data_IF_686933182440
#
_entry.id   IF_686933182440
#
_cell.length_a   1.000
_cell.length_b   1.000
_cell.length_c   1.000
_cell.angle_alpha   90.00
_cell.angle_beta   90.00
_cell.angle_gamma   90.00
#
_symmetry.space_group_name_H-M   'P 1'
#
loop_
_entity.id
_entity.type
_entity.pdbx_description
1 polymer ?
#
# COMPACT_ATOMS: atom_id res chain seq x y z
N UNK A 1 30.76 -6.82 9.05
CA UNK A 1 30.10 -5.50 9.15
C UNK A 1 28.48 -5.86 8.47
N UNK A 2 28.40 -6.56 7.42
CA UNK A 2 26.74 -6.68 6.75
C UNK A 2 26.17 -7.30 7.70
N UNK A 3 26.48 -8.75 8.64
CA UNK A 3 26.14 -9.58 9.57
C UNK A 3 25.75 -8.46 10.95
N UNK A 4 26.07 -8.06 11.53
CA UNK A 4 25.99 -6.82 12.19
C UNK A 4 24.70 -5.98 12.00
N UNK A 5 24.83 -5.45 10.61
CA UNK A 5 23.79 -4.72 10.01
C UNK A 5 22.53 -5.10 10.03
N UNK A 6 22.84 -6.48 9.71
CA UNK A 6 21.16 -7.65 9.27
C UNK A 6 20.79 -7.69 10.96
N UNK A 7 21.75 -7.80 11.63
CA UNK A 7 20.89 -8.54 13.23
C UNK A 7 20.30 -6.71 13.69
N UNK A 8 21.33 -5.70 13.80
CA UNK A 8 20.70 -4.45 13.68
C UNK A 8 18.89 -3.89 13.30
N UNK A 9 18.85 -4.55 11.64
CA UNK A 9 17.75 -4.70 11.02
C UNK A 9 16.75 -5.07 11.95
N UNK A 10 16.77 -6.39 12.22
CA UNK A 10 15.78 -7.07 12.78
C UNK A 10 15.75 -6.66 14.12
N UNK A 11 16.41 -6.26 14.72
CA UNK A 11 15.97 -5.25 16.28
C UNK A 11 14.63 -4.19 15.77
N UNK A 12 15.47 -3.20 14.77
CA UNK A 12 14.62 -2.24 14.43
C UNK A 12 12.90 -2.65 13.86
N UNK A 13 13.01 -3.36 12.97
CA UNK A 13 11.54 -3.87 12.41
C UNK A 13 10.95 -4.68 13.77
N UNK A 14 11.74 -5.21 14.38
CA UNK A 14 10.77 -6.09 15.90
C UNK A 14 10.31 -4.51 16.68
N UNK A 15 11.06 -4.08 17.05
CA UNK A 15 10.73 -2.61 17.44
C UNK A 15 9.15 -1.89 17.13
N UNK A 16 9.33 -1.66 15.24
CA UNK A 16 8.77 -1.30 14.85
C UNK A 16 7.25 -1.52 14.98
N UNK A 17 7.42 -2.86 14.29
CA UNK A 17 6.13 -4.11 15.14
C UNK A 17 4.97 -4.01 16.60
N UNK A 18 6.27 -4.03 17.44
CA UNK A 18 5.90 -3.71 18.90
C UNK A 18 5.23 -2.42 19.17
N UNK A 19 5.56 -1.42 18.28
CA UNK A 19 4.67 0.04 18.57
C UNK A 19 3.85 -0.26 17.68
N UNK A 20 3.51 -0.72 16.48
CA UNK A 20 1.98 -0.99 16.23
C UNK A 20 2.26 -0.73 14.63
N UNK A 21 3.22 -0.62 14.30
CA UNK A 21 3.26 -0.50 12.44
C UNK A 21 2.76 -1.92 11.54
N UNK A 22 2.25 -1.43 10.70
CA UNK A 22 1.98 -2.50 9.94
C UNK A 22 3.02 -2.50 8.62
N UNK A 23 2.72 -3.81 8.51
CA UNK A 23 4.06 -4.40 7.46
C UNK A 23 2.53 -5.52 6.02
N UNK A 24 2.23 -5.15 5.24
CA UNK A 24 1.97 -5.37 4.29
C UNK A 24 2.86 -6.43 2.98
N UNK A 25 2.46 -7.44 3.31
CA UNK A 25 2.95 -8.80 1.97
C UNK A 25 2.02 -8.28 0.93
N UNK A 26 2.77 -7.35 -0.39
CA UNK A 26 2.27 -6.95 -1.25
C UNK A 26 3.22 -7.98 -2.63
N UNK A 27 2.60 -8.81 -2.89
CA UNK A 27 3.55 -9.57 -4.49
C UNK A 27 3.78 -8.15 -5.62
N UNK A 28 4.66 -8.05 -5.78
CA UNK A 28 5.49 -6.98 -6.31
C UNK A 28 5.81 -8.13 -7.98
N UNK A 29 4.92 -7.49 -8.91
CA UNK A 29 5.46 -7.86 -9.97
C UNK A 29 6.26 -7.87 -11.17
N UNK A 30 7.55 -8.17 -11.58
CA UNK A 30 8.37 -7.69 -12.83
C UNK A 30 8.18 -8.08 -13.80
N UNK A 31 7.95 -7.37 -14.76
CA UNK A 31 7.94 -7.04 -16.37
C UNK A 31 9.29 -7.59 -17.28
N UNK A 32 9.34 -8.78 -17.41
CA UNK A 32 10.58 -8.95 -18.41
C UNK A 32 10.13 -8.53 -19.81
N UNK A 33 11.32 -7.70 -20.05
CA UNK A 33 11.06 -7.04 -21.42
C UNK A 33 12.29 -7.48 -22.71
N UNK A 34 11.85 -7.98 -23.72
CA UNK A 34 12.97 -8.21 -24.70
C UNK A 34 13.41 -7.16 -25.26
N UNK A 35 14.36 -7.50 -26.33
CA UNK A 35 15.23 -5.96 -26.73
C UNK A 35 14.67 -5.09 -27.58
N UNK A 36 12.87 -5.24 -27.82
CA UNK A 36 12.07 -4.27 -28.76
C UNK A 36 11.11 -3.64 -27.08
N UNK A 37 11.30 -3.98 -26.26
CA UNK A 37 10.76 -3.41 -25.46
C UNK A 37 9.57 -4.21 -24.82
N UNK A 38 8.83 -4.81 -25.56
CA UNK A 38 7.76 -6.15 -25.07
C UNK A 38 7.82 -6.64 -23.99
N UNK A 39 6.54 -7.15 -23.89
CA UNK A 39 6.63 -7.92 -22.79
C UNK A 39 7.11 -9.48 -23.58
N UNK A 40 8.08 -10.28 -22.54
CA UNK A 40 8.38 -11.44 -22.74
C UNK A 40 7.93 -12.27 -21.67
N UNK A 41 7.69 -11.78 -20.24
CA UNK A 41 7.49 -13.12 -19.08
C UNK A 41 7.11 -11.92 -17.94
N UNK A 42 6.04 -12.56 -17.17
CA UNK A 42 6.35 -12.04 -15.69
C UNK A 42 6.34 -12.49 -14.69
N UNK A 43 7.29 -12.08 -13.60
CA UNK A 43 7.53 -13.02 -12.62
C UNK A 43 7.73 -12.14 -11.32
N UNK A 44 6.78 -12.72 -10.21
CA UNK A 44 6.40 -12.34 -9.02
C UNK A 44 8.14 -12.48 -8.34
N UNK A 45 8.31 -11.25 -7.80
CA UNK A 45 9.15 -10.73 -6.96
C UNK A 45 9.68 -10.48 -5.36
N UNK A 46 9.63 -11.40 -4.90
CA UNK A 46 10.14 -11.04 -3.50
C UNK A 46 10.80 -10.93 -3.20
N UNK A 47 11.45 -9.80 -1.82
CA UNK A 47 11.92 -8.65 -1.35
C UNK A 47 12.92 -9.56 -0.60
N UNK A 48 14.00 -9.00 -1.03
CA UNK A 48 15.53 -9.72 -0.01
C UNK A 48 15.72 -8.88 1.49
N UNK A 49 16.17 -10.15 1.81
CA UNK A 49 17.17 -9.56 3.11
C UNK A 49 17.53 -8.20 3.34
N UNK A 50 18.32 -7.83 1.60
CA UNK A 50 19.17 -6.94 1.95
C UNK A 50 18.17 -5.50 1.41
N UNK A 51 17.17 -5.95 1.07
CA UNK A 51 15.90 -4.60 0.64
C UNK A 51 15.18 -4.83 2.12
N UNK A 52 15.21 -5.46 2.57
CA UNK A 52 14.72 -4.94 4.01
C UNK A 52 15.18 -4.43 5.09
N UNK A 53 16.70 -4.60 5.13
CA UNK A 53 17.42 -4.36 5.85
C UNK A 53 17.72 -2.92 5.99
N UNK A 54 18.18 -2.41 4.22
CA UNK A 54 17.78 -0.93 3.80
C UNK A 54 16.95 -0.69 3.84
N UNK A 55 15.67 -0.98 4.40
CA UNK A 55 14.31 0.03 4.55
C UNK A 55 14.61 -0.06 5.85
N UNK A 56 15.15 -0.62 6.69
CA UNK A 56 14.86 -0.47 8.28
C UNK A 56 16.12 1.22 8.47
N UNK A 57 17.02 0.29 7.48
CA UNK A 57 17.94 2.14 7.75
C UNK A 57 17.33 3.37 7.10
N UNK A 58 16.52 3.16 6.39
CA UNK A 58 15.77 4.74 5.60
C UNK A 58 14.60 5.10 6.70
N UNK A 59 13.87 4.02 7.42
CA UNK A 59 12.71 4.47 8.00
C UNK A 59 13.51 4.71 9.56
N UNK A 60 14.25 4.53 9.86
CA UNK A 60 14.55 4.55 11.42
C UNK A 60 15.58 6.44 11.28
N UNK A 61 16.33 6.93 9.53
CA UNK A 61 17.04 7.78 9.38
C UNK A 61 15.61 9.50 9.37
N UNK A 62 14.67 8.60 8.65
CA UNK A 62 13.76 9.28 8.11
C UNK A 62 12.96 9.76 9.16
N UNK A 63 12.79 8.98 10.45
CA UNK A 63 12.35 9.70 11.54
C UNK A 63 12.95 9.92 12.70
N UNK A 64 14.06 9.69 12.40
CA UNK A 64 15.23 10.80 13.60
C UNK A 64 15.52 12.16 12.71
N UNK A 65 15.74 12.27 11.84
CA UNK A 65 15.08 13.93 11.12
C UNK A 65 14.19 14.21 11.29
N UNK A 66 13.13 13.66 11.09
CA UNK A 66 11.23 14.63 11.27
C UNK A 66 11.91 14.97 13.19
N UNK A 67 12.10 13.75 14.04
CA UNK A 67 11.91 14.14 15.42
C UNK A 67 13.10 15.24 15.02
N UNK A 68 14.25 15.56 15.45
CA UNK A 68 15.07 16.26 15.12
C UNK A 68 14.46 17.85 14.66
N UNK A 69 13.78 18.16 13.77
CA UNK A 69 13.39 19.02 13.15
C UNK A 69 11.95 19.55 14.02
N UNK A 70 11.27 18.58 14.74
CA UNK A 70 10.16 19.00 15.31
C UNK A 70 10.78 19.42 16.58
N UNK A 71 12.09 19.11 17.34
CA UNK A 71 12.22 19.52 18.51
C UNK A 71 12.77 20.82 18.10
N UNK A 72 13.07 21.34 16.62
CA UNK A 72 13.64 22.78 16.77
C UNK A 72 12.67 23.74 16.26
N UNK A 73 11.70 23.23 16.57
CA UNK A 73 10.11 24.02 16.52
C UNK A 73 10.34 24.93 14.62
N UNK A 74 10.73 24.55 14.03
CA UNK A 74 11.01 25.39 12.62
C UNK A 74 9.87 24.62 11.73
N UNK A 75 9.99 25.83 10.56
CA UNK A 75 9.17 25.64 9.40
C UNK A 75 9.47 23.95 8.58
N UNK A 76 8.95 22.84 8.93
CA UNK A 76 9.18 21.53 8.39
C UNK A 76 7.71 20.62 7.47
N UNK A 77 8.75 20.15 6.28
CA UNK A 77 7.45 19.10 5.50
C UNK A 77 7.82 17.76 6.27
N UNK A 78 6.59 16.90 6.75
CA UNK A 78 6.18 16.09 7.27
C UNK A 78 5.28 15.36 6.19
N UNK A 79 5.69 13.78 6.02
CA UNK A 79 4.84 12.80 5.69
C UNK A 79 3.72 12.09 7.07
N UNK A 80 2.82 12.48 6.55
CA UNK A 80 1.84 11.95 7.45
C UNK A 80 0.37 10.55 7.07
N UNK A 81 0.05 9.86 7.84
CA UNK A 81 -1.23 9.40 7.67
C UNK A 81 -1.64 9.60 7.90
N UNK A 82 -2.97 9.25 8.07
CA UNK A 82 -4.18 9.44 9.09
C UNK A 82 -4.61 7.94 9.24
N UNK A 83 -5.33 8.19 10.73
CA UNK A 83 -5.83 6.85 10.49
C UNK A 83 -7.42 6.34 9.77
N UNK A 84 -7.43 5.13 9.40
CA UNK A 84 -8.83 4.69 8.37
C UNK A 84 -10.19 5.47 8.79
N UNK A 85 -10.32 5.77 8.00
CA UNK A 85 -11.96 6.46 8.18
C UNK A 85 -12.88 4.95 9.13
N UNK A 86 -13.94 4.87 9.69
CA UNK A 86 -14.54 4.02 10.41
C UNK A 86 -15.37 3.09 9.70
N UNK A 87 -16.43 4.13 8.56
CA UNK A 87 -16.92 3.24 7.28
C UNK A 87 -15.86 2.40 6.31
N UNK A 88 -14.78 2.34 6.60
CA UNK A 88 -13.88 1.70 5.84
C UNK A 88 -13.74 0.11 6.64
N UNK A 89 -13.16 0.85 8.19
CA UNK A 89 -12.90 -0.33 9.10
C UNK A 89 -14.19 -1.34 9.18
N UNK A 90 -15.61 -0.71 9.05
CA UNK A 90 -16.63 -1.12 9.04
C UNK A 90 -16.88 -2.46 8.08
N UNK A 91 -16.35 -1.90 6.61
CA UNK A 91 -16.48 -2.77 5.52
C UNK A 91 -15.23 -3.76 5.59
N UNK A 92 -14.10 -3.48 5.77
CA UNK A 92 -13.04 -4.42 6.26
C UNK A 92 -14.12 -5.80 6.98
N UNK A 93 -14.09 -5.18 8.16
CA UNK A 93 -14.68 -6.24 9.55
C UNK A 93 -15.87 -7.11 8.83
N UNK A 94 -17.01 -6.14 8.56
CA UNK A 94 -17.82 -7.29 7.16
C UNK A 94 -17.08 -8.52 6.43
N UNK A 95 -16.53 -8.13 5.24
CA UNK A 95 -15.45 -8.53 4.63
C UNK A 95 -15.21 -9.56 5.31
N UNK A 96 -14.26 -9.88 6.25
CA UNK A 96 -13.32 -10.58 7.32
C UNK A 96 -13.93 -11.76 8.05
N UNK A 97 -15.55 -10.70 8.17
CA UNK A 97 -16.61 -11.83 9.08
C UNK A 97 -17.25 -12.66 7.56
N UNK A 98 -17.34 -12.58 6.34
CA UNK A 98 -17.62 -13.48 5.77
C UNK A 98 -16.67 -14.49 5.47
N UNK A 99 -15.62 -14.70 5.14
CA UNK A 99 -14.88 -15.28 5.31
C UNK A 99 -14.44 -16.52 7.09
N UNK A 100 -15.29 -16.14 7.70
CA UNK A 100 -15.14 -17.13 8.93
C UNK A 100 -14.73 -16.14 10.04
N UNK A 101 -13.88 -15.48 9.95
CA UNK A 101 -13.33 -14.83 11.05
C UNK A 101 -13.97 -13.25 11.91
N UNK A 102 -14.38 -13.54 13.22
CA UNK A 102 -15.22 -12.21 13.53
C UNK A 102 -13.86 -11.67 14.43
N UNK A 103 -13.61 -10.55 14.50
CA UNK A 103 -13.12 -9.59 15.39
C UNK A 103 -14.49 -7.62 15.80
N UNK A 104 -13.54 -7.74 16.84
CA UNK A 104 -14.51 -6.79 17.63
C UNK A 104 -13.51 -5.58 17.88
N UNK A 105 -14.06 -4.28 17.30
CA UNK A 105 -13.34 -3.06 17.66
C UNK A 105 -14.05 -2.44 19.06
N UNK A 106 -12.80 -2.41 19.93
CA UNK A 106 -14.12 -1.65 21.39
C UNK A 106 -14.12 0.05 21.40
N UNK A 107 -12.67 0.46 21.30
CA UNK A 107 -12.45 1.63 21.10
C UNK A 107 -10.91 2.19 20.13
N UNK A 108 -10.68 3.43 19.50
CA UNK A 108 -9.25 3.81 18.81
C UNK A 108 -8.15 2.64 19.03
N UNK A 109 -7.73 2.46 20.42
CA UNK A 109 -6.80 1.48 20.84
C UNK A 109 -6.71 0.56 20.34
N UNK A 110 -7.95 -0.05 20.38
CA UNK A 110 -7.95 -1.98 19.75
C UNK A 110 -8.80 -1.85 18.21
N UNK A 111 -8.65 -0.76 17.39
CA UNK A 111 -8.46 -0.55 16.15
C UNK A 111 -6.96 -1.14 15.35
N UNK A 112 -5.97 -0.57 16.39
CA UNK A 112 -4.52 -0.97 16.13
C UNK A 112 -4.31 -2.48 16.14
N UNK A 113 -4.86 -2.66 16.99
CA UNK A 113 -4.51 -4.60 17.44
C UNK A 113 -5.32 -5.51 16.77
N UNK A 114 -6.64 -4.53 15.98
CA UNK A 114 -7.66 -5.53 15.90
C UNK A 114 -6.91 -6.00 14.27
N UNK A 115 -6.62 -4.43 13.40
CA UNK A 115 -5.98 -4.22 12.17
C UNK A 115 -5.01 -5.06 11.97
N UNK A 116 -3.72 -4.91 13.49
CA UNK A 116 -2.66 -6.09 13.24
C UNK A 116 -3.20 -7.40 13.32
N UNK A 117 -3.77 -7.92 13.89
CA UNK A 117 -4.11 -9.43 14.39
C UNK A 117 -4.93 -9.51 12.93
N UNK A 118 -5.88 -9.12 12.22
CA UNK A 118 -5.91 -9.12 10.45
C UNK A 118 -4.63 -9.81 9.95
N UNK A 119 -4.06 -8.41 9.78
CA UNK A 119 -3.08 -8.79 8.52
C UNK A 119 -2.00 -10.09 9.20
N UNK A 120 -1.98 -10.29 10.45
CA UNK A 120 -1.06 -11.30 11.00
C UNK A 120 -1.49 -13.03 10.67
N UNK A 121 -3.23 -13.22 10.86
CA UNK A 121 -4.31 -14.33 10.54
C UNK A 121 -3.93 -14.32 8.66
N UNK A 122 -3.98 -12.93 8.00
CA UNK A 122 -3.95 -12.74 6.37
C UNK A 122 -2.35 -13.35 5.98
N UNK A 123 -1.42 -13.41 6.71
CA UNK A 123 -0.28 -13.84 6.02
C UNK A 123 -0.09 -14.95 5.44
N UNK A 124 0.55 -14.70 4.32
CA UNK A 124 0.95 -15.74 2.70
C UNK A 124 2.33 -16.45 3.33
N UNK A 125 2.96 -15.98 4.23
CA UNK A 125 4.07 -16.95 4.84
C UNK A 125 4.50 -18.29 5.62
N UNK A 126 2.96 -18.56 5.30
CA UNK A 126 2.86 -20.04 5.76
C UNK A 126 2.79 -21.12 4.71
N UNK A 127 4.25 -22.06 4.82
CA UNK A 127 4.34 -22.82 3.52
C UNK A 127 2.85 -23.94 3.45
N UNK A 128 2.35 -24.31 4.72
CA UNK A 128 1.20 -25.00 4.79
C UNK A 128 0.13 -24.54 3.71
N UNK A 129 -0.42 -23.68 3.32
CA UNK A 129 -1.66 -22.77 2.97
C UNK A 129 -1.91 -23.60 1.30
N UNK A 130 -2.97 -24.27 1.56
CA UNK A 130 -3.99 -24.44 0.36
C UNK A 130 -3.94 -23.33 -0.57
N UNK A 131 -4.12 -23.18 -1.90
CA UNK A 131 -4.40 -22.17 -2.91
C UNK A 131 -5.79 -21.39 -2.51
N UNK A 132 -6.67 -21.94 -1.92
CA UNK A 132 -7.62 -21.30 -1.25
C UNK A 132 -7.74 -20.51 -0.33
N UNK A 133 -7.17 -21.07 0.83
CA UNK A 133 -6.78 -20.29 1.91
C UNK A 133 -5.09 -18.46 1.50
N UNK A 134 -4.88 -19.41 0.60
CA UNK A 134 -3.33 -18.02 -0.21
C UNK A 134 -4.32 -16.86 -0.71
N UNK A 135 -5.24 -17.53 -1.26
CA UNK A 135 -6.13 -16.49 -2.14
C UNK A 135 -7.04 -15.49 -1.44
N UNK A 136 -7.79 -16.25 0.15
CA UNK A 136 -8.78 -15.79 1.02
C UNK A 136 -7.68 -14.73 1.68
N UNK A 137 -6.19 -14.94 1.90
CA UNK A 137 -5.58 -14.04 2.87
C UNK A 137 -5.19 -12.86 1.75
N UNK A 138 -4.95 -12.98 0.51
CA UNK A 138 -5.04 -12.19 -0.07
C UNK A 138 -5.83 -10.87 -0.39
N UNK A 139 -7.10 -11.32 -0.67
CA UNK A 139 -8.50 -10.50 -0.51
C UNK A 139 -8.61 -9.56 0.70
N UNK A 140 -8.21 -10.39 1.82
CA UNK A 140 -8.32 -9.51 3.11
C UNK A 140 -7.01 -8.66 3.43
N UNK A 141 -6.03 -8.79 2.96
CA UNK A 141 -4.89 -7.88 2.53
C UNK A 141 -4.74 -7.19 1.89
N UNK A 142 -5.42 -7.11 0.30
CA UNK A 142 -5.73 -5.92 -0.05
C UNK A 142 -7.06 -5.40 0.19
N UNK A 143 -8.04 -5.88 0.59
CA UNK A 143 -9.02 -4.79 1.58
C UNK A 143 -8.88 -4.21 2.73
N UNK A 144 -7.59 -4.57 3.50
CA UNK A 144 -7.34 -4.01 4.60
C UNK A 144 -6.36 -2.69 4.04
N UNK A 145 -5.37 -2.76 2.80
CA UNK A 145 -4.90 -1.67 2.02
C UNK A 145 -5.64 -0.67 1.87
N UNK A 146 -6.52 -0.85 1.06
CA UNK A 146 -7.34 -0.46 0.76
C UNK A 146 -8.42 0.74 1.57
N UNK A 147 -8.63 0.06 3.08
CA UNK A 147 -9.22 0.58 4.18
C UNK A 147 -8.43 1.64 4.80
N UNK A 148 -6.65 1.59 4.41
CA UNK A 148 -6.35 2.44 4.91
C UNK A 148 -6.55 4.00 4.17
N UNK A 149 -5.88 5.10 5.11
CA UNK A 149 -5.77 6.29 4.43
C UNK A 149 -4.34 6.69 3.63
N UNK A 150 -4.67 7.63 2.38
CA UNK A 150 -3.65 7.35 1.50
C UNK A 150 -2.38 8.52 2.45
N UNK A 151 -1.39 8.63 2.16
CA UNK A 151 -0.30 9.20 3.18
C UNK A 151 0.24 10.22 2.29
N UNK A 152 0.06 11.54 2.56
CA UNK A 152 0.57 13.00 2.17
C UNK A 152 1.55 14.11 2.87
N UNK A 153 2.09 14.56 2.23
CA UNK A 153 3.08 16.06 2.32
C UNK A 153 2.42 17.21 3.20
N UNK A 154 2.83 17.20 4.43
CA UNK A 154 2.22 18.41 4.75
C UNK A 154 2.90 19.24 5.92
N UNK A 155 2.94 20.33 6.40
CA UNK A 155 3.55 21.72 7.64
C UNK A 155 3.30 20.35 9.02
N UNK A 156 1.86 20.34 9.00
CA UNK A 156 1.51 20.24 10.40
C UNK A 156 1.96 18.49 10.51
N UNK A 157 2.14 18.32 11.77
CA UNK A 157 2.40 16.82 12.38
C UNK A 157 1.61 16.16 12.81
N UNK A 158 0.80 15.39 12.08
CA UNK A 158 -0.26 14.54 12.67
C UNK A 158 0.02 12.85 12.99
N UNK A 159 1.69 12.50 12.36
CA UNK A 159 2.00 11.19 13.11
C UNK A 159 1.93 10.64 11.62
N UNK A 160 2.21 9.23 11.61
CA UNK A 160 1.97 8.11 10.57
C UNK A 160 1.42 6.98 10.54
N UNK A 161 0.15 6.80 10.57
CA UNK A 161 -0.77 5.59 11.33
C UNK A 161 -0.13 4.11 11.03
N UNK A 162 0.33 4.14 9.97
CA UNK A 162 1.08 2.72 8.82
C UNK A 162 1.70 2.20 9.91
N UNK A 163 2.98 3.36 10.56
CA UNK A 163 4.31 2.93 11.20
C UNK A 163 4.26 3.34 12.15
N UNK A 164 3.12 3.59 12.93
CA UNK A 164 2.65 3.88 14.29
C UNK A 164 4.14 4.79 14.65
N UNK A 165 4.52 5.92 14.00
CA UNK A 165 5.22 6.89 14.09
C UNK A 165 4.45 7.95 14.58
N UNK A 166 5.05 8.83 15.51
CA UNK A 166 4.73 10.11 16.40
C UNK A 166 5.38 11.29 14.91
N UNK A 167 6.09 11.00 14.47
CA UNK A 167 6.88 12.25 13.64
C UNK A 167 7.67 11.35 12.34
N UNK A 168 7.57 11.68 11.23
CA UNK A 168 7.90 11.16 9.66
C UNK A 168 8.21 12.00 8.78
N UNK A 169 9.01 11.69 7.85
CA UNK A 169 9.27 12.61 6.74
C UNK A 169 10.25 11.72 6.02
N UNK A 170 9.80 12.01 4.63
CA UNK A 170 11.14 11.61 3.39
C UNK A 170 12.29 12.04 3.41
N UNK A 171 13.68 11.85 3.97
CA UNK A 171 14.96 12.28 3.43
C UNK A 171 15.83 11.59 2.74
N UNK A 172 15.19 10.12 2.70
CA UNK A 172 16.76 9.41 2.17
C UNK A 172 16.63 9.29 0.27
N UNK A 173 16.01 9.95 0.16
CA UNK A 173 15.63 9.48 -1.13
C UNK A 173 15.41 11.09 -2.25
N UNK A 174 16.67 11.99 -1.86
CA UNK A 174 16.77 13.14 -2.43
C UNK A 174 16.58 12.92 -4.15
N UNK A 175 17.38 12.30 -4.56
CA UNK A 175 17.85 12.35 -6.65
C UNK A 175 16.22 12.01 -7.10
N UNK A 176 14.66 11.25 -6.38
CA UNK A 176 13.56 10.92 -7.45
C UNK A 176 12.35 11.40 -6.36
N UNK A 177 12.67 12.39 -5.00
CA UNK A 177 11.69 12.77 -4.43
C UNK A 177 12.01 14.35 -3.92
N UNK A 178 11.68 15.21 -4.71
CA UNK A 178 11.78 16.58 -4.52
C UNK A 178 10.84 17.20 -2.85
N UNK A 179 10.51 16.53 -2.27
CA UNK A 179 10.33 16.55 -0.81
C UNK A 179 11.25 16.22 0.40
N UNK A 180 11.86 15.30 -0.11
CA UNK A 180 13.24 14.76 0.38
C UNK A 180 14.21 16.13 0.05
N UNK A 181 14.12 16.90 -0.85
CA UNK A 181 15.77 17.73 -1.65
C UNK A 181 15.05 18.88 -0.44
N UNK A 182 13.97 19.16 -0.17
CA UNK A 182 13.38 20.36 0.65
C UNK A 182 13.62 19.72 1.41
N UNK A 183 13.74 18.57 2.29
CA UNK A 183 14.36 18.58 4.05
C UNK A 183 15.83 18.57 4.09
N UNK A 184 16.46 17.90 2.85
CA UNK A 184 17.69 18.79 2.83
C UNK A 184 17.93 19.90 2.86
N UNK A 185 17.80 20.54 2.36
CA UNK A 185 17.50 22.20 2.37
C UNK A 185 17.17 22.75 3.37
N UNK A 186 15.98 22.53 4.33
CA UNK A 186 15.98 22.86 5.79
C UNK A 186 16.81 22.61 6.64
N UNK A 187 17.39 20.91 6.71
CA UNK A 187 18.60 20.86 7.53
C UNK A 187 19.49 21.80 7.42
N UNK A 188 20.11 22.35 6.67
CA UNK A 188 21.34 22.78 6.21
C UNK A 188 20.75 24.15 6.71
N UNK A 189 19.71 24.96 6.71
CA UNK A 189 19.86 26.43 6.58
C UNK A 189 19.06 26.24 8.79
N UNK A 190 18.42 25.38 8.99
CA UNK A 190 17.99 25.53 10.66
C UNK A 190 19.11 24.63 11.17
N UNK A 191 19.54 23.63 11.02
CA UNK A 191 20.32 22.82 12.13
C UNK A 191 21.99 23.25 11.67
N UNK A 192 22.71 23.56 10.26
CA UNK A 192 23.80 23.37 10.37
C UNK A 192 24.58 25.07 10.12
N UNK A 193 22.85 26.09 10.14
CA UNK A 193 23.16 27.25 10.20
C UNK A 193 22.82 27.91 10.68
N UNK A 194 23.08 27.81 12.39
CA UNK A 194 22.60 28.30 13.80
C UNK A 194 22.07 29.81 14.01
N UNK A 195 23.09 30.62 12.86
CA UNK A 195 22.49 32.03 12.51
C UNK A 195 21.13 32.40 11.76
N UNK A 196 20.44 31.39 11.60
CA UNK A 196 19.20 31.55 10.71
C UNK A 196 17.72 31.17 11.60
N UNK A 197 18.18 30.07 12.46
CA UNK A 197 17.00 29.70 13.30
C UNK A 197 16.07 31.23 14.22
N UNK A 198 16.66 32.16 14.62
CA UNK A 198 16.08 33.33 15.18
C UNK A 198 15.87 34.33 13.99
N UNK A 199 15.94 33.67 12.71
CA UNK A 199 15.50 34.84 11.62
C UNK A 199 14.27 34.81 11.41
N UNK A 200 12.93 35.84 11.60
CA UNK A 200 11.75 35.39 11.37
C UNK A 200 11.11 35.62 10.53
N UNK A 201 12.29 36.70 8.97
CA UNK A 201 11.78 36.65 7.55
C UNK A 201 12.13 35.07 6.87
N UNK A 202 13.18 34.49 7.28
CA UNK A 202 13.63 33.03 6.54
C UNK A 202 12.44 32.16 7.34
N UNK A 203 12.21 32.11 9.00
CA UNK A 203 10.94 31.45 8.89
C UNK A 203 9.63 31.83 8.37
N UNK A 204 9.50 32.62 8.17
CA UNK A 204 7.88 33.14 7.39
C UNK A 204 7.62 32.58 5.84
N UNK A 205 9.20 32.83 5.57
CA UNK A 205 9.09 32.64 3.77
C UNK A 205 9.55 31.04 4.11
N UNK A 206 9.89 30.09 4.97
CA UNK A 206 9.95 28.79 4.71
C UNK A 206 8.19 28.50 5.14
N UNK A 207 7.75 28.72 5.88
CA UNK A 207 6.19 28.58 6.37
C UNK A 207 5.23 28.28 4.77
N UNK A 208 5.46 29.72 4.44
CA UNK A 208 4.85 29.58 3.07
C UNK A 208 5.22 28.36 1.92
N UNK A 209 6.39 28.12 1.63
CA UNK A 209 7.38 27.25 0.68
C UNK A 209 6.86 26.07 1.18
N UNK A 210 6.96 25.58 2.78
CA UNK A 210 6.93 24.28 3.04
C UNK A 210 5.48 23.65 2.85
N UNK A 211 4.23 24.48 2.96
CA UNK A 211 2.86 24.61 2.20
C UNK A 211 2.54 24.06 0.94
N UNK A 212 3.41 25.24 -0.03
CA UNK A 212 3.25 25.36 -1.40
C UNK A 212 3.47 24.14 -1.61
N UNK A 213 4.63 23.30 -1.79
CA UNK A 213 5.60 22.15 -1.86
C UNK A 213 5.02 20.71 -1.66
N UNK A 214 4.37 20.88 -0.07
CA UNK A 214 3.33 19.48 0.43
C UNK A 214 2.39 19.59 -0.47
N UNK A 215 1.40 20.24 -0.71
CA UNK A 215 0.26 20.28 -2.04
C UNK A 215 0.87 19.73 -3.23
N UNK A 216 1.77 20.52 -3.47
CA UNK A 216 2.42 20.00 -4.71
C UNK A 216 2.39 18.50 -5.21
N UNK A 217 3.58 18.31 -3.96
CA UNK A 217 4.47 16.86 -4.01
C UNK A 217 2.76 15.99 -3.92
N UNK A 218 2.12 16.16 -2.96
CA UNK A 218 1.28 14.98 -2.78
C UNK A 218 0.34 15.06 -3.56
N UNK A 219 0.06 15.83 -5.01
CA UNK A 219 -0.82 15.89 -6.08
C UNK A 219 0.07 15.18 -7.03
N UNK A 220 1.46 15.73 -7.26
CA UNK A 220 2.31 15.06 -7.88
C UNK A 220 3.06 13.66 -8.10
N UNK A 221 2.90 12.80 -6.78
CA UNK A 221 2.89 11.34 -6.31
C UNK A 221 1.46 10.66 -7.55
N UNK A 222 0.33 10.70 -6.44
CA UNK A 222 -0.52 10.50 -6.82
C UNK A 222 -0.72 10.02 -8.36
N UNK A 223 -0.40 11.39 -9.55
CA UNK A 223 -0.61 11.38 -10.33
C UNK A 223 0.92 10.27 -11.44
N UNK A 224 2.14 10.15 -10.77
CA UNK A 224 2.67 9.36 -10.68
C UNK A 224 2.73 7.85 -10.30
N UNK A 225 2.21 7.66 -9.67
CA UNK A 225 1.22 6.33 -8.90
C UNK A 225 0.45 5.71 -9.97
N UNK A 226 -0.51 6.76 -10.55
CA UNK A 226 -1.60 6.38 -11.73
C UNK A 226 -0.59 5.95 -12.74
N UNK A 227 0.26 6.91 -13.54
CA UNK A 227 0.85 6.17 -14.53
C UNK A 227 2.40 5.54 -14.59
N UNK A 228 2.27 4.93 -13.23
CA UNK A 228 3.07 3.57 -13.13
C UNK A 228 1.89 2.10 -13.13
N UNK A 229 1.00 2.39 -12.83
CA UNK A 229 0.02 1.19 -13.05
C UNK A 229 -0.69 1.47 -14.30
N UNK A 230 -1.23 2.37 -15.22
CA UNK A 230 -1.30 2.50 -16.44
C UNK A 230 -0.47 2.45 -17.14
N UNK A 231 0.92 2.25 -17.01
CA UNK A 231 2.03 1.85 -18.07
C UNK A 231 2.08 -0.16 -17.84
N UNK A 232 2.24 -0.34 -16.39
CA UNK A 232 2.10 -2.08 -15.83
C UNK A 232 0.90 -2.60 -16.81
N UNK A 233 -0.20 -1.73 -16.80
CA UNK A 233 -1.77 -2.49 -17.20
C UNK A 233 -1.33 -2.81 -18.77
N UNK A 234 -1.06 -1.49 -19.33
CA UNK A 234 -0.85 -1.25 -20.65
C UNK A 234 0.32 -2.76 -21.16
N UNK A 235 1.21 -2.45 -20.40
CA UNK A 235 2.58 -3.73 -21.24
C UNK A 235 2.09 -5.22 -20.27
N UNK A 236 0.87 -5.45 -19.59
CA UNK A 236 0.20 -6.01 -18.95
C UNK A 236 -0.74 -7.07 -20.28
N UNK A 237 -1.55 -6.07 -21.22
CA UNK A 237 -2.49 -6.02 -22.04
C UNK A 237 -1.72 -6.62 -23.33
N UNK A 238 -0.49 -5.85 -23.50
CA UNK A 238 0.46 -6.43 -24.55
C UNK A 238 0.98 -7.44 -24.60
N UNK A 239 1.25 -8.41 -23.49
CA UNK A 239 1.74 -9.43 -23.32
C UNK A 239 0.21 -10.28 -23.31
N UNK A 240 -1.22 -10.13 -22.84
CA UNK A 240 -2.13 -10.70 -22.96
C UNK A 240 -2.61 -11.04 -24.72
N UNK A 241 -2.18 -9.88 -25.41
CA UNK A 241 -2.89 -10.05 -26.76
C UNK A 241 -2.16 -11.46 -27.75
N UNK A 242 -1.00 -11.78 -26.87
CA UNK A 242 -0.39 -13.20 -27.63
C UNK A 242 -1.36 -14.27 -27.57
N UNK A 243 -2.56 -14.36 -26.07
CA UNK A 243 -3.25 -15.95 -26.00
C UNK A 243 -4.61 -15.28 -25.98
N UNK A 244 -5.16 -14.44 -26.81
CA UNK A 244 -6.15 -14.20 -27.08
C UNK A 244 -7.41 -15.30 -27.92
N UNK A 245 -8.18 -16.04 -26.79
CA UNK A 245 -8.94 -17.16 -27.51
C UNK A 245 -8.55 -18.23 -26.38
N UNK A 246 -7.35 -17.84 -25.73
CA UNK A 246 -6.95 -18.97 -24.72
C UNK A 246 -7.34 -19.08 -23.37
N UNK A 247 -7.88 -20.38 -23.05
CA UNK A 247 -8.47 -20.49 -21.61
C UNK A 247 -7.51 -20.23 -20.14
N UNK A 248 -7.92 -19.47 -19.05
CA UNK A 248 -7.28 -19.41 -18.17
C UNK A 248 -8.23 -20.08 -16.94
N UNK A 249 -7.02 -20.07 -15.69
CA UNK A 249 -8.13 -20.46 -14.84
C UNK A 249 -7.62 -18.91 -13.93
N UNK A 250 -8.72 -18.41 -12.72
CA UNK A 250 -8.03 -17.32 -12.15
C UNK A 250 -9.26 -17.05 -11.00
N UNK A 251 -8.89 -15.82 -10.48
CA UNK A 251 -9.82 -15.90 -9.34
C UNK A 251 -10.22 -14.72 -8.80
N UNK A 252 -11.90 -15.01 -8.56
CA UNK A 252 -12.53 -13.59 -8.43
C UNK A 252 -11.95 -12.78 -7.19
N UNK A 253 -11.49 -11.70 -7.80
CA UNK A 253 -10.41 -10.81 -6.75
C UNK A 253 -11.48 -9.13 -6.52
N UNK A 254 -12.70 -9.35 -7.42
CA UNK A 254 -13.59 -7.97 -7.00
C UNK A 254 -14.64 -8.05 -7.91
N UNK A 255 -15.52 -7.84 -7.11
CA UNK A 255 -17.43 -8.10 -7.59
C UNK A 255 -17.54 -6.70 -7.90
N UNK A 256 -18.24 -5.80 -9.05
CA UNK A 256 -19.02 -4.88 -8.88
C UNK A 256 -19.97 -5.17 -9.93
N UNK A 257 -21.37 -3.61 -9.47
CA UNK A 257 -22.36 -3.37 -10.40
C UNK A 257 -22.30 -3.94 -11.80
N UNK A 258 -20.78 -4.10 -11.99
CA UNK A 258 -21.30 -4.34 -13.98
C UNK A 258 -20.27 -5.05 -14.18
N UNK A 259 -19.90 -6.18 -13.29
CA UNK A 259 -18.85 -7.52 -13.75
C UNK A 259 -18.23 -7.66 -12.62
N UNK A 260 -17.26 -8.68 -13.08
CA UNK A 260 -16.38 -9.88 -12.04
C UNK A 260 -14.89 -9.23 -12.26
N UNK A 261 -13.92 -9.05 -11.83
CA UNK A 261 -12.29 -8.55 -11.60
C UNK A 261 -11.64 -10.06 -11.61
N UNK A 262 -11.35 -10.92 -12.26
CA UNK A 262 -10.22 -12.28 -12.30
C UNK A 262 -9.25 -12.03 -12.17
N UNK A 263 -8.02 -12.55 -11.18
CA UNK A 263 -6.71 -12.20 -11.28
C UNK A 263 -6.23 -13.30 -11.37
N UNK A 264 -5.84 -13.67 -12.36
CA UNK A 264 -4.40 -14.81 -12.60
C UNK A 264 -3.39 -15.34 -11.95
N UNK A 265 -2.70 -16.29 -11.87
CA UNK A 265 -1.75 -16.74 -10.78
C UNK A 265 -0.92 -15.60 -11.05
N UNK A 266 -0.57 -15.56 -12.25
CA UNK A 266 0.78 -14.26 -12.36
C UNK A 266 0.46 -12.85 -12.33
N UNK A 267 -0.64 -12.67 -11.81
CA UNK A 267 -1.58 -10.90 -10.94
C UNK A 267 -1.37 -10.52 -12.02
N UNK A 268 -2.22 -10.57 -13.09
CA UNK A 268 -2.69 -10.16 -14.82
C UNK A 268 -3.90 -10.23 -14.36
N UNK A 269 -5.15 -9.13 -13.95
CA UNK A 269 -6.19 -8.80 -13.50
C UNK A 269 -7.36 -8.52 -15.03
N UNK A 270 -8.22 -9.37 -15.12
CA UNK A 270 -8.75 -9.10 -16.58
C UNK A 270 -10.45 -8.87 -15.97
N UNK A 271 -11.32 -8.21 -16.33
CA UNK A 271 -12.53 -7.88 -16.25
C UNK A 271 -13.57 -8.70 -17.53
N UNK A 272 -14.41 -9.54 -16.57
CA UNK A 272 -15.62 -10.00 -17.05
C UNK A 272 -17.20 -9.01 -16.78
N UNK A 273 -17.47 -8.87 -17.94
CA UNK A 273 -18.48 -7.87 -18.02
C UNK A 273 -19.82 -8.87 -17.36
N UNK A 274 -20.62 -8.33 -16.33
CA UNK A 274 -22.32 -8.88 -16.95
C UNK A 274 -22.74 -9.40 -18.22
N UNK A 275 -22.87 -8.29 -19.15
CA UNK A 275 -23.10 -8.62 -20.65
C UNK A 275 -22.38 -9.60 -21.70
N UNK A 276 -21.39 -9.84 -21.01
CA UNK A 276 -20.51 -10.97 -22.04
C UNK A 276 -20.61 -12.16 -20.80
N UNK A 277 -21.19 -12.23 -20.25
CA UNK A 277 -21.78 -13.55 -19.34
C UNK A 277 -22.90 -14.28 -19.86
N UNK A 278 -22.89 -15.39 -20.99
CA UNK A 278 -23.82 -15.75 -21.31
C UNK A 278 -24.37 -16.28 -21.19
N UNK A 279 -23.71 -17.06 -20.05
CA UNK A 279 -24.66 -18.34 -19.19
C UNK A 279 -25.64 -18.28 -18.04
N UNK A 280 -25.96 -16.99 -17.49
CA UNK A 280 -27.04 -16.18 -16.60
C UNK A 280 -27.05 -14.63 -16.50
N UNK A 281 -28.17 -14.52 -15.70
CA UNK A 281 -28.25 -13.08 -15.29
C UNK A 281 -28.01 -12.87 -14.13
N UNK A 282 -26.99 -11.94 -14.19
CA UNK A 282 -26.09 -12.09 -12.60
C UNK A 282 -27.15 -10.27 -11.57
N UNK A 283 -27.50 -10.83 -10.46
CA UNK A 283 -28.03 -10.13 -9.36
C UNK A 283 -26.71 -9.66 -8.62
N UNK A 284 -26.13 -8.51 -7.95
CA UNK A 284 -25.09 -7.90 -7.83
C UNK A 284 -25.64 -8.01 -6.21
N UNK A 285 -25.10 -8.65 -5.18
CA UNK A 285 -25.19 -7.93 -3.65
C UNK A 285 -24.04 -7.03 -3.08
N UNK A 286 -24.26 -6.13 -3.11
CA UNK A 286 -22.93 -5.39 -2.75
C UNK A 286 -22.12 -5.69 -1.01
N UNK A 287 -23.33 -5.83 0.00
CA UNK A 287 -23.28 -6.14 1.11
C UNK A 287 -22.57 -7.70 1.61
N UNK A 288 -22.54 -8.60 0.70
CA UNK A 288 -22.76 -9.92 0.85
C UNK A 288 -21.02 -9.76 -0.41
N UNK A 289 -20.70 -8.60 -1.00
CA UNK A 289 -19.87 -9.30 -2.29
C UNK A 289 -19.76 -10.38 -3.00
N UNK A 290 -21.02 -10.85 -3.64
CA UNK A 290 -21.45 -11.79 -4.57
C UNK A 290 -22.03 -11.21 -5.26
N UNK A 291 -22.38 -12.07 -6.66
CA UNK A 291 -23.38 -12.11 -7.57
C UNK A 291 -24.20 -13.41 -7.57
N UNK A 292 -25.28 -13.48 -8.10
CA UNK A 292 -26.07 -14.40 -7.75
C UNK A 292 -26.65 -14.72 -9.32
N UNK A 293 -26.70 -15.80 -10.39
CA UNK A 293 -27.82 -15.84 -11.61
C UNK A 293 -29.28 -16.06 -11.12
N UNK A 294 -29.72 -15.66 -11.82
CA UNK A 294 -31.30 -15.59 -11.56
C UNK A 294 -31.95 -16.80 -11.91
N UNK A 295 -31.25 -17.50 -13.41
CA UNK A 295 -32.23 -18.58 -14.00
C UNK A 295 -31.75 -20.15 -13.26
N UNK A 296 -29.96 -19.85 -13.13
CA UNK A 296 -29.87 -21.17 -12.62
C UNK A 296 -29.35 -20.78 -10.73
N UNK A 297 -29.40 -19.82 -10.49
CA UNK A 297 -29.17 -19.65 -9.02
C UNK A 297 -27.28 -19.94 -8.56
N UNK A 298 -26.41 -19.84 -9.24
CA UNK A 298 -25.30 -20.35 -9.61
C UNK A 298 -24.72 -18.85 -8.68
N UNK A 299 -23.93 -18.93 -7.41
CA UNK A 299 -23.46 -17.83 -6.80
C UNK A 299 -21.94 -17.94 -6.93
N UNK A 300 -21.30 -16.94 -7.05
CA UNK A 300 -20.16 -16.43 -7.47
C UNK A 300 -19.51 -15.66 -6.16
N UNK A 301 -18.55 -15.85 -5.84
CA UNK A 301 -18.08 -14.93 -4.27
C UNK A 301 -16.72 -14.26 -4.73
N UNK A 302 -16.56 -13.67 -4.02
CA UNK A 302 -15.07 -13.60 -3.80
C UNK A 302 -13.66 -14.54 -2.90
N UNK A 303 -13.02 -14.87 -4.17
CA UNK A 303 -12.30 -16.32 -3.89
C UNK A 303 -12.16 -16.93 -4.65
N UNK A 304 -13.52 -17.50 -5.15
CA UNK A 304 -14.17 -18.09 -6.24
C UNK A 304 -12.90 -18.09 -7.82
N UNK A 305 -12.39 -19.60 -7.61
CA UNK A 305 -11.76 -20.07 -8.71
C UNK A 305 -12.60 -20.33 -10.05
N UNK A 306 -12.22 -19.49 -10.80
CA UNK A 306 -13.21 -19.50 -12.23
C UNK A 306 -12.34 -19.93 -13.30
N UNK A 307 -12.91 -20.27 -14.32
CA UNK A 307 -12.41 -20.34 -16.10
C UNK A 307 -12.79 -19.53 -16.70
#
# INVERSE_FOLDING_TARGET
MLNVANELSHVLYNMRIKRGAFEFETPETQLILDEHGKVKDILMVTRSDAECMIEEFMLICNETVANTMTWLDVPFLYRVHEEPKQEKITKLLLLVENFGNIYKIKNAKSTVRVLQQILKDSSLNDNNLTDEEKTKRSIINDALIKSMAKAKYQETNIGHFGLASKCYTHFTSPIRRSPDLLVHRLIKEFLLNEKTINKNNVIEYYNHKVNSIGISASKQERVAERLERDCDDYKKCEYMEHFLGDKFEGTISSITSFGVYVTLDNTICGLSKFMDMHDDYYDFNEIKSQIKGTRYGITYTLGDRVK
#
